data_IF_787506670914
#
_entry.id   IF_787506670914
#
_cell.length_a   1.000
_cell.length_b   1.000
_cell.length_c   1.000
_cell.angle_alpha   90.00
_cell.angle_beta   90.00
_cell.angle_gamma   90.00
#
_symmetry.space_group_name_H-M   'P 1'
#
loop_
_entity.id
_entity.type
_entity.pdbx_description
1 polymer ?
#
# COMPACT_ATOMS: atom_id res chain seq x y z
N UNK A 1 -11.42 34.86 -0.39
CA UNK A 1 -11.26 33.48 0.75
C UNK A 1 -9.86 32.65 0.04
N UNK A 2 -9.23 32.12 0.92
CA UNK A 2 -8.34 30.67 0.87
C UNK A 2 -8.40 29.65 0.64
N UNK A 3 -8.39 29.09 -0.63
CA UNK A 3 -9.02 27.85 -0.70
C UNK A 3 -8.50 26.78 0.76
N UNK A 4 -9.93 26.42 1.08
CA UNK A 4 -9.37 24.95 2.07
C UNK A 4 -8.05 24.14 1.45
N UNK A 5 -7.30 23.99 2.14
CA UNK A 5 -5.96 22.98 2.13
C UNK A 5 -7.06 21.30 2.14
N UNK A 6 -6.47 20.54 1.03
CA UNK A 6 -6.84 19.47 0.71
C UNK A 6 -6.66 18.13 1.75
N UNK A 7 -7.49 17.45 1.78
CA UNK A 7 -7.17 16.11 2.44
C UNK A 7 -6.02 15.34 2.26
N UNK A 8 -4.91 15.06 3.29
CA UNK A 8 -3.67 13.88 2.92
C UNK A 8 -4.19 12.98 3.38
N UNK A 9 -4.22 11.94 2.58
CA UNK A 9 -4.59 10.40 2.75
C UNK A 9 -3.20 9.86 2.75
N UNK A 10 -2.72 8.75 3.65
CA UNK A 10 -1.58 7.79 3.83
C UNK A 10 -2.48 6.61 3.91
N UNK A 11 -1.74 5.78 2.48
CA UNK A 11 -2.23 4.05 3.19
C UNK A 11 -0.99 3.36 3.57
N UNK A 12 -1.17 2.84 4.74
CA UNK A 12 0.29 2.75 5.52
C UNK A 12 0.31 1.01 4.99
N UNK A 13 -0.90 0.11 4.36
CA UNK A 13 -0.80 -0.85 3.93
C UNK A 13 -2.56 -1.83 4.33
N UNK A 14 -2.07 -2.89 4.69
CA UNK A 14 -0.96 -4.22 4.48
C UNK A 14 -0.35 -4.57 3.07
N UNK A 15 1.00 -4.87 2.91
CA UNK A 15 1.57 -4.40 1.86
C UNK A 15 0.63 -6.33 1.10
N UNK A 16 -0.05 -6.23 0.30
CA UNK A 16 -0.85 -7.32 -0.52
C UNK A 16 -2.24 -7.68 0.28
N UNK A 17 -2.69 -6.15 0.53
CA UNK A 17 -4.30 -6.21 1.10
C UNK A 17 -4.81 -5.01 0.25
N UNK A 18 -4.79 -5.27 -0.91
CA UNK A 18 -5.59 -4.62 -1.67
C UNK A 18 -5.43 -3.14 -2.31
N UNK A 19 -4.32 -2.68 -1.21
CA UNK A 19 -3.75 -0.82 -1.96
C UNK A 19 -3.63 -0.49 -3.24
N UNK A 20 -3.38 -1.46 -4.23
CA UNK A 20 -3.36 -1.39 -5.37
C UNK A 20 -4.76 -0.89 -6.07
N UNK A 21 -5.56 -1.89 -5.67
CA UNK A 21 -6.95 -1.06 -6.15
C UNK A 21 -7.27 -0.13 -5.48
N UNK A 22 -6.72 -0.23 -4.14
CA UNK A 22 -7.36 1.40 -3.76
C UNK A 22 -7.09 2.63 -4.40
N UNK A 23 -5.63 2.64 -4.77
CA UNK A 23 -5.38 3.93 -5.40
C UNK A 23 -5.90 4.02 -6.71
N UNK A 24 -5.84 2.65 -7.62
CA UNK A 24 -7.21 2.63 -8.97
C UNK A 24 -8.32 3.13 -8.98
N UNK A 25 -8.91 3.00 -8.05
CA UNK A 25 -10.38 3.72 -7.37
C UNK A 25 -10.13 5.24 -7.29
N UNK A 26 -9.56 5.34 -6.22
CA UNK A 26 -9.24 6.88 -5.91
C UNK A 26 -8.97 7.60 -7.15
N UNK A 27 -7.98 7.21 -7.50
CA UNK A 27 -7.37 7.76 -9.14
C UNK A 27 -8.30 7.76 -10.02
N UNK A 28 -9.83 7.31 -10.44
CA UNK A 28 -10.72 7.58 -10.94
C UNK A 28 -11.89 8.70 -10.65
N UNK A 29 -11.64 8.90 -9.29
CA UNK A 29 -12.50 9.44 -8.32
C UNK A 29 -12.52 11.11 -8.80
N UNK A 30 -13.68 12.14 -8.81
CA UNK A 30 -13.58 13.24 -9.41
C UNK A 30 -12.96 14.09 -8.43
N UNK A 31 -13.49 13.77 -6.81
CA UNK A 31 -12.99 15.00 -5.92
C UNK A 31 -11.10 14.59 -5.65
N UNK A 32 -10.44 13.35 -6.40
CA UNK A 32 -9.42 12.60 -5.84
C UNK A 32 -8.03 13.21 -7.02
N UNK A 33 -6.82 13.65 -6.60
CA UNK A 33 -5.80 14.09 -7.59
C UNK A 33 -4.60 13.16 -7.03
N UNK A 34 -4.69 11.80 -7.55
CA UNK A 34 -3.86 11.21 -7.33
C UNK A 34 -2.50 10.93 -8.90
N UNK A 35 -1.63 10.78 -8.06
CA UNK A 35 -0.17 10.90 -9.06
C UNK A 35 0.18 9.35 -9.68
N UNK A 36 0.42 9.07 -11.06
CA UNK A 36 0.51 8.16 -11.59
C UNK A 36 1.31 7.11 -10.93
N UNK A 37 2.20 7.48 -9.97
CA UNK A 37 3.66 6.65 -9.47
C UNK A 37 2.32 6.37 -8.15
N UNK A 38 2.93 4.97 -8.00
CA UNK A 38 2.35 4.47 -6.67
C UNK A 38 3.55 4.06 -5.62
N UNK A 39 3.28 4.06 -4.49
CA UNK A 39 4.71 3.62 -3.49
C UNK A 39 5.79 4.56 -3.89
N UNK A 40 5.75 6.01 -3.04
CA UNK A 40 6.39 6.68 -3.10
C UNK A 40 7.50 6.56 -2.53
N UNK A 41 7.32 5.80 -1.26
CA UNK A 41 8.59 5.55 -0.49
C UNK A 41 9.78 7.04 0.02
N UNK A 42 9.04 8.01 -0.43
CA UNK A 42 9.64 9.29 0.34
C UNK A 42 10.57 9.01 2.00
N UNK A 43 9.35 9.03 3.05
CA UNK A 43 9.74 8.77 4.63
C UNK A 43 10.70 7.51 4.63
N UNK A 44 10.30 6.29 4.04
CA UNK A 44 11.43 5.26 4.41
C UNK A 44 12.84 5.29 4.37
N UNK A 45 12.42 5.92 2.64
CA UNK A 45 14.32 6.22 2.43
C UNK A 45 14.57 7.43 2.87
N UNK A 46 14.31 8.40 3.73
CA UNK A 46 14.68 9.48 4.27
C UNK A 46 15.20 8.44 6.03
N UNK A 47 14.27 7.75 6.29
CA UNK A 47 14.53 7.36 7.36
C UNK A 47 15.54 5.86 7.36
N UNK A 48 16.14 5.38 5.97
CA UNK A 48 17.00 4.43 5.65
C UNK A 48 18.30 5.23 5.02
N UNK A 49 18.30 6.40 4.92
CA UNK A 49 19.22 7.73 4.26
C UNK A 49 19.62 6.72 2.60
N UNK A 50 18.47 6.31 1.92
CA UNK A 50 18.08 5.73 0.90
C UNK A 50 17.31 6.57 -0.36
N UNK A 51 17.18 7.68 -0.29
CA UNK A 51 17.08 9.06 -1.38
C UNK A 51 17.92 8.89 -2.39
N UNK A 52 19.13 9.09 -2.70
CA UNK A 52 19.53 8.92 -3.80
C UNK A 52 19.74 7.46 -4.62
N UNK A 53 19.44 6.45 -4.09
CA UNK A 53 19.25 5.09 -4.45
C UNK A 53 17.49 5.39 -4.81
N UNK A 54 16.79 5.33 -4.61
CA UNK A 54 15.43 5.84 -4.29
C UNK A 54 15.38 6.75 -5.82
N UNK A 55 15.92 7.55 -6.03
CA UNK A 55 16.16 8.68 -7.52
C UNK A 55 16.70 7.92 -8.34
N UNK A 56 18.16 6.94 -8.54
CA UNK A 56 18.47 6.28 -9.53
C UNK A 56 17.08 5.40 -10.12
N UNK A 57 16.70 4.83 -9.18
CA UNK A 57 15.49 3.49 -9.01
C UNK A 57 14.50 4.75 -10.48
N UNK A 58 14.18 5.44 -9.99
CA UNK A 58 12.79 6.32 -10.74
C UNK A 58 13.19 6.79 -12.07
N UNK A 59 14.80 6.93 -12.42
CA UNK A 59 15.41 7.60 -13.03
C UNK A 59 15.32 6.14 -14.53
N UNK A 60 15.67 5.28 -13.30
CA UNK A 60 16.02 3.46 -14.38
C UNK A 60 13.94 3.69 -14.56
N UNK A 61 13.34 3.94 -13.82
CA UNK A 61 11.66 3.76 -14.72
C UNK A 61 11.50 4.88 -15.87
N UNK A 62 11.92 6.06 -15.32
CA UNK A 62 11.55 6.84 -17.12
C UNK A 62 12.58 6.22 -17.64
N UNK A 63 13.79 6.11 -18.01
CA UNK A 63 14.49 5.33 -19.21
C UNK A 63 14.02 4.09 -19.92
N UNK A 64 12.73 3.44 -18.78
CA UNK A 64 12.18 2.34 -19.55
C UNK A 64 10.85 2.69 -19.89
N UNK A 65 10.25 3.60 -19.35
CA UNK A 65 9.05 4.31 -20.27
C UNK A 65 9.19 5.03 -21.48
N UNK A 66 10.46 6.02 -21.22
CA UNK A 66 10.85 6.32 -22.78
C UNK A 66 11.17 5.06 -23.96
N UNK A 67 11.85 3.85 -23.77
CA UNK A 67 12.18 3.10 -24.48
C UNK A 67 10.60 2.70 -25.33
N UNK A 68 9.55 2.46 -24.14
CA UNK A 68 7.86 1.87 -24.74
C UNK A 68 7.38 3.12 -25.53
N UNK A 69 7.74 4.52 -25.18
CA UNK A 69 7.43 5.35 -26.10
C UNK A 69 7.69 5.12 -27.85
N UNK A 70 8.73 4.44 -28.02
CA UNK A 70 9.23 4.15 -29.61
C UNK A 70 8.14 3.72 -30.40
N UNK A 71 7.37 3.00 -30.16
CA UNK A 71 6.74 1.80 -30.41
C UNK A 71 5.29 1.95 -29.91
N UNK A 72 4.74 3.43 -29.23
CA UNK A 72 3.72 3.11 -28.85
C UNK A 72 2.33 3.93 -29.88
N UNK A 73 1.75 3.72 -29.87
CA UNK A 73 0.68 4.72 -30.72
C UNK A 73 0.14 6.07 -29.82
N UNK A 74 -0.68 6.69 -30.75
CA UNK A 74 -0.80 8.08 -29.92
C UNK A 74 -1.59 8.13 -29.09
N UNK A 75 -2.86 7.39 -28.54
CA UNK A 75 -3.54 7.37 -27.04
C UNK A 75 -2.41 6.45 -26.03
N UNK A 76 -1.52 6.08 -26.41
CA UNK A 76 -0.32 5.21 -25.41
C UNK A 76 0.27 6.06 -25.03
N UNK A 77 1.05 6.85 -26.19
CA UNK A 77 1.84 8.35 -25.78
C UNK A 77 1.46 9.08 -24.89
N UNK A 78 0.16 9.63 -24.97
CA UNK A 78 -0.40 10.22 -24.23
C UNK A 78 -0.30 9.76 -22.83
N UNK A 79 -0.31 8.76 -22.33
CA UNK A 79 -0.50 7.94 -21.51
C UNK A 79 0.97 7.90 -20.71
N UNK A 80 1.76 7.54 -21.79
CA UNK A 80 2.96 7.70 -21.10
C UNK A 80 3.89 8.81 -20.91
N UNK A 81 3.79 9.79 -21.63
CA UNK A 81 4.53 11.05 -21.46
C UNK A 81 3.68 11.64 -20.15
N UNK A 82 2.42 11.86 -19.28
CA UNK A 82 1.69 11.79 -18.24
C UNK A 82 2.67 11.16 -17.10
N UNK A 83 2.96 9.60 -17.29
CA UNK A 83 3.65 9.15 -16.56
C UNK A 83 5.26 9.46 -16.56
N UNK A 84 6.12 9.60 -17.18
CA UNK A 84 6.83 10.47 -17.63
C UNK A 84 7.20 11.54 -16.52
N UNK A 85 6.83 12.58 -16.67
CA UNK A 85 6.61 13.24 -16.59
C UNK A 85 6.21 13.54 -14.65
N UNK A 86 5.46 12.82 -14.49
CA UNK A 86 5.08 12.68 -13.09
C UNK A 86 6.52 12.05 -12.31
N UNK A 87 6.69 11.29 -12.52
CA UNK A 87 8.44 10.40 -12.41
C UNK A 87 9.34 11.25 -12.07
N UNK A 88 9.42 12.42 -13.75
CA UNK A 88 10.19 13.57 -13.72
C UNK A 88 10.25 14.78 -12.47
N UNK A 89 9.11 14.76 -12.18
CA UNK A 89 9.14 15.74 -11.00
C UNK A 89 9.22 15.12 -9.87
N UNK A 90 8.88 13.58 -9.92
CA UNK A 90 9.24 13.38 -8.06
C UNK A 90 10.91 12.86 -8.01
N UNK A 91 11.68 12.63 -9.49
CA UNK A 91 13.02 12.41 -9.42
C UNK A 91 13.75 13.68 -8.95
N UNK A 92 12.89 15.24 -9.12
CA UNK A 92 13.35 16.34 -8.52
C UNK A 92 13.50 16.36 -7.31
N UNK A 93 12.18 15.91 -6.35
CA UNK A 93 12.12 15.89 -5.04
C UNK A 93 12.98 15.03 -4.33
N UNK A 94 12.99 14.00 -4.72
CA UNK A 94 14.37 12.96 -4.66
C UNK A 94 15.53 13.74 -4.71
N UNK A 95 15.91 14.27 -5.60
CA UNK A 95 17.60 14.62 -5.93
C UNK A 95 18.17 16.06 -5.15
N UNK A 96 17.12 16.51 -4.64
CA UNK A 96 17.22 17.67 -3.44
C UNK A 96 18.52 16.96 -2.10
N UNK A 97 18.37 15.65 -1.81
CA UNK A 97 19.30 15.18 -1.64
C UNK A 97 19.29 14.67 0.09
N UNK A 98 17.80 15.82 0.55
CA UNK A 98 17.69 15.67 1.83
C UNK A 98 16.13 15.81 2.33
N UNK A 99 15.94 15.41 3.19
CA UNK A 99 14.63 15.59 3.79
C UNK A 99 14.01 17.24 3.62
N UNK A 100 12.72 17.20 2.85
CA UNK A 100 12.19 18.59 2.43
C UNK A 100 10.34 18.21 2.25
N UNK A 101 9.83 18.06 3.02
CA UNK A 101 7.95 17.74 3.52
C UNK A 101 7.51 19.04 2.43
N UNK A 102 7.76 20.17 2.27
CA UNK A 102 7.42 21.02 1.54
C UNK A 102 7.79 20.76 -0.01
N UNK A 103 8.82 20.15 -0.68
CA UNK A 103 8.62 19.83 -1.74
C UNK A 103 8.33 18.65 -2.06
N UNK A 104 7.76 17.80 -0.92
CA UNK A 104 7.17 16.55 -1.05
C UNK A 104 5.31 17.01 -1.37
N UNK A 105 5.22 17.58 -0.38
CA UNK A 105 3.54 18.41 -0.94
C UNK A 105 3.46 18.97 -1.84
N UNK A 106 4.35 19.74 -2.50
CA UNK A 106 3.97 20.29 -3.95
C UNK A 106 3.63 19.65 -4.47
N UNK A 107 4.73 18.15 -4.89
CA UNK A 107 4.67 17.50 -5.51
C UNK A 107 3.45 16.23 -5.37
N UNK A 108 2.87 16.03 -4.68
CA UNK A 108 1.52 15.79 -4.19
C UNK A 108 0.47 16.54 -4.43
N UNK A 109 0.53 17.72 -4.29
CA UNK A 109 -0.89 18.83 -4.63
C UNK A 109 -0.23 19.26 -5.87
N UNK A 110 0.48 19.22 -6.74
CA UNK A 110 0.82 19.88 -7.72
C UNK A 110 -0.23 19.64 -9.11
N UNK A 111 -0.89 20.36 -9.35
CA UNK A 111 -2.55 20.06 -10.08
C UNK A 111 -3.47 19.68 -9.94
N UNK A 112 -3.41 19.88 -8.61
CA UNK A 112 -4.72 19.52 -7.64
C UNK A 112 -5.75 19.77 -8.35
N UNK A 113 -6.22 21.42 -8.52
CA UNK A 113 -7.48 21.86 -9.40
C UNK A 113 -8.17 22.02 -8.06
N UNK A 114 -9.42 21.71 -8.17
CA UNK A 114 -10.78 22.35 -7.08
C UNK A 114 -10.59 20.40 -6.49
N UNK A 115 -10.24 19.95 -6.88
CA UNK A 115 -10.13 18.29 -5.82
C UNK A 115 -9.72 18.17 -4.40
N UNK A 116 -10.00 17.80 -3.75
CA UNK A 116 -10.23 17.72 -2.11
C UNK A 116 -9.42 17.20 -1.70
N UNK A 117 -9.12 15.55 -2.25
CA UNK A 117 -8.11 14.84 -2.11
C UNK A 117 -6.70 14.37 -2.92
N UNK A 118 -5.48 14.48 -1.95
CA UNK A 118 -3.96 13.26 -2.44
C UNK A 118 -4.01 12.41 -1.44
N UNK A 119 -3.22 11.59 -1.97
CA UNK A 119 -3.08 10.46 -1.35
C UNK A 119 -1.47 10.18 -1.79
N UNK A 120 -0.76 9.42 -0.64
CA UNK A 120 0.48 8.93 -0.62
C UNK A 120 -0.05 7.09 -0.24
N UNK A 121 0.02 6.41 -1.69
CA UNK A 121 -0.37 4.67 -0.93
C UNK A 121 1.07 4.07 -0.81
N UNK A 122 1.82 3.99 0.06
CA UNK A 122 3.06 3.23 0.37
C UNK A 122 2.67 2.26 1.41
N UNK A 123 2.94 0.87 1.42
CA UNK A 123 2.47 -0.09 2.60
C UNK A 123 3.99 -0.42 3.42
N UNK A 124 4.66 0.37 3.08
CA UNK A 124 6.35 0.50 3.92
C UNK A 124 5.90 1.70 4.84
N UNK A 125 5.18 2.23 4.77
CA UNK A 125 5.28 3.04 6.07
C UNK A 125 4.54 2.72 7.23
N UNK A 126 3.83 1.89 7.09
CA UNK A 126 3.39 0.88 8.56
C UNK A 126 4.59 0.23 9.30
N UNK A 127 5.56 0.31 8.62
CA UNK A 127 6.97 0.03 9.57
C UNK A 127 7.29 0.60 10.10
N UNK A 128 7.37 2.33 9.76
CA UNK A 128 8.19 3.56 10.31
C UNK A 128 7.74 3.78 11.70
N UNK A 129 8.61 4.41 12.19
CA UNK A 129 8.91 4.29 13.84
C UNK A 129 7.37 5.38 14.23
N UNK A 130 7.43 5.38 15.26
CA UNK A 130 5.81 6.24 16.04
C UNK A 130 6.72 8.04 15.84
N UNK A 131 7.43 8.33 16.33
CA UNK A 131 7.91 9.82 16.05
C UNK A 131 7.63 10.22 14.40
N UNK A 132 8.46 9.26 13.47
CA UNK A 132 7.90 9.61 11.62
C UNK A 132 6.27 9.25 11.38
N UNK A 133 5.38 8.51 12.37
CA UNK A 133 4.23 8.81 11.94
C UNK A 133 3.25 9.49 12.62
N UNK A 134 3.92 10.61 13.77
CA UNK A 134 3.45 11.54 14.49
C UNK A 134 3.88 12.61 13.49
N UNK A 135 4.89 12.93 13.23
CA UNK A 135 5.33 13.75 11.64
C UNK A 135 4.43 13.62 11.46
N UNK A 136 4.07 12.48 9.83
CA UNK A 136 3.60 12.32 9.05
C UNK A 136 1.95 13.10 9.36
N UNK A 137 1.71 12.85 10.70
CA UNK A 137 0.08 13.28 10.83
C UNK A 137 -0.10 14.90 11.19
N UNK A 138 1.09 15.66 11.29
CA UNK A 138 1.15 16.93 11.31
C UNK A 138 1.37 17.59 9.81
N UNK A 139 1.75 17.02 8.45
CA UNK A 139 2.32 17.51 7.49
C UNK A 139 0.69 18.89 6.93
N UNK A 140 -0.24 18.25 7.33
CA UNK A 140 -1.11 19.02 6.98
C UNK A 140 -2.33 19.05 8.01
N UNK A 141 -3.27 20.27 8.10
CA UNK A 141 -4.32 20.18 9.17
C UNK A 141 -5.07 19.02 9.07
N UNK A 142 -5.41 18.65 7.88
CA UNK A 142 -6.65 16.97 7.92
C UNK A 142 -5.32 16.11 7.28
N UNK A 143 -4.44 15.32 7.48
CA UNK A 143 -3.57 14.16 7.29
C UNK A 143 -4.87 12.83 8.11
N UNK A 144 -4.87 11.86 7.36
CA UNK A 144 -5.88 10.61 7.45
C UNK A 144 -4.86 9.38 7.30
N UNK A 145 -5.25 8.25 7.96
CA UNK A 145 -4.28 7.26 7.74
C UNK A 145 -5.00 6.31 7.24
N UNK A 146 -5.05 5.09 6.16
CA UNK A 146 -5.82 3.71 5.95
C UNK A 146 -5.08 3.09 5.92
N UNK A 147 -5.35 2.03 7.09
CA UNK A 147 -4.70 0.21 6.85
C UNK A 147 -5.50 -0.59 6.40
N UNK A 148 -5.29 -1.24 5.61
CA UNK A 148 -6.58 -1.93 5.14
C UNK A 148 -5.30 -3.88 5.10
N UNK A 149 -6.97 -4.89 5.99
CA UNK A 149 -5.83 -5.46 6.50
C UNK A 149 -6.69 -7.09 5.52
N UNK A 150 -5.91 -7.91 5.29
CA UNK A 150 -6.48 -8.56 4.96
C UNK A 150 -5.80 -10.46 5.36
N UNK A 151 -6.81 -11.21 5.31
CA UNK A 151 -6.23 -12.71 5.53
C UNK A 151 -4.49 -12.89 6.05
N UNK A 152 -4.34 -12.97 7.10
CA UNK A 152 -2.89 -13.14 7.29
C UNK A 152 -1.85 -14.16 6.46
N UNK A 153 -2.53 -15.09 6.46
CA UNK A 153 -2.04 -16.24 5.58
C UNK A 153 -1.74 -16.30 4.02
N UNK A 154 -3.44 -16.18 3.06
CA UNK A 154 -2.90 -15.30 1.97
C UNK A 154 -2.34 -14.26 1.74
N UNK A 155 -2.13 -13.36 2.32
CA UNK A 155 -1.32 -11.84 2.56
C UNK A 155 0.07 -12.46 2.31
N UNK A 156 0.25 -12.82 3.34
CA UNK A 156 1.89 -13.38 3.75
C UNK A 156 1.98 -14.77 2.31
N UNK A 157 1.50 -15.55 1.71
CA UNK A 157 1.34 -16.36 0.90
C UNK A 157 1.73 -15.25 -0.26
N UNK A 158 1.02 -14.63 -0.60
CA UNK A 158 0.87 -13.47 -1.72
C UNK A 158 2.09 -12.87 -1.70
N UNK A 159 2.67 -12.19 -0.76
CA UNK A 159 3.99 -11.36 -0.79
C UNK A 159 5.15 -12.70 -0.71
N UNK A 160 5.25 -13.78 0.14
CA UNK A 160 6.81 -14.39 -0.24
C UNK A 160 6.39 -14.84 -1.67
N UNK A 161 4.98 -15.30 -2.70
CA UNK A 161 5.34 -15.58 -4.21
C UNK A 161 5.95 -13.95 -5.10
N UNK A 162 5.36 -12.95 -4.60
CA UNK A 162 6.08 -11.73 -4.96
C UNK A 162 7.42 -11.67 -4.85
N UNK A 163 7.81 -11.77 -3.49
CA UNK A 163 9.49 -11.98 -3.33
C UNK A 163 10.21 -12.74 -4.41
N UNK A 164 9.75 -13.32 -4.65
CA UNK A 164 10.04 -15.01 -5.30
C UNK A 164 10.42 -14.48 -6.52
N UNK A 165 9.60 -13.62 -7.07
CA UNK A 165 9.37 -13.48 -8.76
C UNK A 165 10.57 -12.37 -9.19
N UNK A 166 10.31 -11.43 -7.95
CA UNK A 166 11.80 -9.88 -7.83
C UNK A 166 13.14 -10.53 -7.81
N UNK A 167 13.00 -11.93 -6.79
CA UNK A 167 14.63 -12.70 -6.81
C UNK A 167 15.00 -13.02 -8.09
N UNK A 168 14.03 -13.22 -8.92
CA UNK A 168 14.03 -14.17 -10.52
C UNK A 168 14.14 -13.55 -11.45
N UNK A 169 14.30 -12.09 -11.47
CA UNK A 169 13.96 -11.21 -12.34
C UNK A 169 12.61 -11.22 -13.07
N UNK A 170 11.61 -11.21 -12.54
CA UNK A 170 10.39 -11.62 -13.45
C UNK A 170 9.81 -13.04 -14.02
N UNK A 171 11.04 -13.58 -13.92
CA UNK A 171 10.94 -15.16 -14.64
C UNK A 171 10.18 -16.26 -13.20
N UNK A 172 9.55 -17.28 -14.55
CA UNK A 172 8.52 -17.88 -13.81
C UNK A 172 9.08 -18.55 -12.43
N UNK A 173 8.50 -18.29 -11.32
CA UNK A 173 8.88 -18.93 -10.27
C UNK A 173 7.81 -20.36 -9.69
N UNK A 174 8.61 -21.18 -9.54
CA UNK A 174 8.19 -22.44 -9.38
C UNK A 174 7.68 -22.55 -8.30
N UNK A 175 6.30 -23.10 -8.02
CA UNK A 175 6.07 -23.22 -6.56
C UNK A 175 6.32 -23.72 -5.28
N UNK A 176 7.70 -25.12 -5.46
CA UNK A 176 8.85 -25.12 -4.58
C UNK A 176 9.99 -24.12 -3.93
N UNK A 177 9.94 -23.11 -5.13
CA UNK A 177 10.95 -21.72 -4.61
C UNK A 177 10.27 -20.81 -3.48
N UNK A 178 8.69 -20.53 -3.90
CA UNK A 178 8.24 -20.04 -2.96
C UNK A 178 7.93 -20.84 -1.64
N UNK A 179 7.44 -21.95 -1.85
CA UNK A 179 7.06 -22.85 -0.76
C UNK A 179 8.65 -22.96 0.86
N UNK A 180 10.02 -23.28 -0.08
CA UNK A 180 11.22 -22.84 0.31
C UNK A 180 11.43 -20.89 1.00
N UNK A 181 11.01 -20.48 0.43
CA UNK A 181 10.88 -19.55 0.86
C UNK A 181 10.27 -19.22 2.27
N UNK A 182 8.84 -19.30 1.90
CA UNK A 182 8.01 -19.49 3.12
C UNK A 182 8.80 -19.96 4.39
N UNK A 183 8.98 -21.40 3.93
CA UNK A 183 9.54 -21.99 5.20
C UNK A 183 10.62 -21.39 5.66
N UNK A 184 11.55 -20.50 4.99
CA UNK A 184 12.50 -20.19 5.73
C UNK A 184 12.05 -18.84 6.34
N UNK A 185 10.55 -17.84 6.16
CA UNK A 185 10.14 -16.82 6.75
C UNK A 185 9.85 -17.64 8.16
N UNK A 186 8.85 -18.60 8.36
CA UNK A 186 8.85 -19.62 9.38
C UNK A 186 9.64 -19.85 10.39
N UNK A 187 10.76 -20.02 10.00
CA UNK A 187 12.02 -20.37 10.57
C UNK A 187 13.12 -19.19 11.31
N UNK A 188 12.51 -18.02 10.90
CA UNK A 188 13.10 -16.71 11.18
C UNK A 188 13.75 -16.03 10.39
N UNK A 189 13.46 -16.65 9.24
CA UNK A 189 14.52 -15.93 8.07
C UNK A 189 13.45 -14.18 7.12
N UNK A 190 14.15 -14.35 6.24
CA UNK A 190 13.54 -13.20 5.70
C UNK A 190 12.89 -11.75 6.97
N UNK A 191 13.18 -11.35 7.52
CA UNK A 191 12.83 -10.44 8.65
C UNK A 191 12.22 -9.41 8.09
N UNK A 192 12.14 -9.12 6.41
CA UNK A 192 11.16 -8.17 6.27
C UNK A 192 9.88 -9.05 6.03
N UNK A 193 9.75 -9.83 5.29
CA UNK A 193 8.17 -10.61 4.85
C UNK A 193 7.28 -10.49 6.92
N UNK A 194 8.58 -11.19 7.78
CA UNK A 194 7.89 -11.34 9.04
C UNK A 194 7.37 -10.01 9.76
N UNK A 195 8.51 -8.92 9.18
CA UNK A 195 7.50 -7.61 9.96
C UNK A 195 6.41 -6.67 9.48
N UNK A 196 6.25 -7.10 8.06
CA UNK A 196 5.05 -7.16 7.13
C UNK A 196 3.77 -7.56 7.80
N UNK A 197 3.82 -8.81 8.30
CA UNK A 197 2.96 -9.97 8.72
C UNK A 197 1.99 -9.63 10.29
N UNK A 198 3.15 -8.46 10.94
CA UNK A 198 2.28 -8.32 12.31
C UNK A 198 1.78 -7.03 11.83
N UNK A 199 0.29 -6.99 12.35
CA UNK A 199 -0.99 -6.35 12.32
C UNK A 199 -0.15 -5.61 13.50
N UNK A 200 -0.28 -6.64 14.42
CA UNK A 200 -0.46 -6.33 16.07
C UNK A 200 0.54 -4.68 16.31
N UNK A 201 1.74 -4.85 15.77
CA UNK A 201 2.77 -4.00 15.91
C UNK A 201 2.50 -2.62 15.22
N UNK A 202 2.39 -2.53 13.63
CA UNK A 202 1.59 -1.56 13.13
C UNK A 202 0.81 -1.02 14.08
N UNK A 203 -0.58 -1.32 14.79
CA UNK A 203 -1.87 -1.06 14.59
C UNK A 203 -1.14 0.03 16.33
N UNK A 204 -0.95 -0.93 17.10
CA UNK A 204 -0.69 -0.22 18.29
C UNK A 204 0.58 0.63 18.28
N UNK A 205 1.70 0.83 17.42
CA UNK A 205 1.98 2.33 16.95
C UNK A 205 1.14 3.09 16.43
N UNK A 206 0.30 2.89 15.56
CA UNK A 206 -0.61 4.06 14.74
C UNK A 206 -1.70 4.37 16.35
N UNK A 207 -2.13 3.55 17.05
CA UNK A 207 -3.00 4.06 18.34
C UNK A 207 -2.10 4.92 19.59
N UNK A 208 -0.52 5.06 19.29
CA UNK A 208 0.38 5.70 20.08
C UNK A 208 0.66 7.62 19.34
N UNK A 209 0.68 7.24 17.93
CA UNK A 209 1.32 7.84 17.31
C UNK A 209 0.34 9.04 16.20
N UNK A 210 -1.15 8.65 16.06
CA UNK A 210 -2.29 9.50 15.80
C UNK A 210 -3.25 8.82 16.29
N UNK A 211 -4.04 10.64 15.86
CA UNK A 211 -5.36 10.27 16.82
C UNK A 211 -6.68 9.50 16.18
N UNK A 212 -7.51 9.05 17.21
CA UNK A 212 -8.16 8.01 16.50
C UNK A 212 -9.20 8.41 15.42
N UNK A 213 -9.60 9.45 15.49
CA UNK A 213 -10.62 9.96 14.51
C UNK A 213 -10.06 10.28 12.96
N UNK A 214 -8.22 10.25 12.82
CA UNK A 214 -7.30 10.51 11.59
C UNK A 214 -7.17 8.76 11.23
N UNK A 215 -7.69 7.57 11.90
CA UNK A 215 -7.12 6.70 11.55
C UNK A 215 -8.52 5.48 11.17
N UNK A 216 -8.38 5.17 9.72
CA UNK A 216 -9.47 4.12 9.11
C UNK A 216 -8.63 2.81 9.20
N UNK A 217 -8.86 1.63 10.15
CA UNK A 217 -8.71 0.62 9.88
C UNK A 217 -10.04 -0.55 8.99
N UNK A 218 -9.45 -1.63 8.13
CA UNK A 218 -10.49 -1.98 7.53
C UNK A 218 -10.32 -3.12 6.91
N UNK A 219 -11.01 -4.25 6.87
CA UNK A 219 -10.72 -5.74 6.18
C UNK A 219 -10.82 -5.57 5.31
N UNK A 220 -10.35 -6.04 4.08
CA UNK A 220 -10.17 -5.88 2.42
C UNK A 220 -11.84 -6.48 1.95
N UNK A 221 -12.11 -7.50 2.95
CA UNK A 221 -13.93 -7.91 2.83
C UNK A 221 -14.89 -6.51 2.78
N UNK A 222 -14.41 -6.27 3.60
CA UNK A 222 -15.33 -5.17 3.73
C UNK A 222 -15.63 -3.93 3.08
N UNK A 223 -14.30 -3.78 2.32
CA UNK A 223 -14.22 -2.26 1.63
C UNK A 223 -15.36 -3.27 -0.26
N UNK A 224 -15.47 -4.30 -0.42
CA UNK A 224 -16.48 -5.02 -1.09
C UNK A 224 -17.80 -4.77 -0.64
N UNK A 225 -18.03 -5.21 0.73
CA UNK A 225 -19.35 -5.24 0.99
C UNK A 225 -20.23 -4.10 1.21
N UNK A 226 -21.61 -4.03 0.94
CA UNK A 226 -22.55 -2.95 1.08
C UNK A 226 -22.00 -2.47 2.20
N UNK A 227 -22.01 -0.88 1.99
CA UNK A 227 -21.55 0.03 2.79
C UNK A 227 -20.41 0.53 3.00
N UNK A 228 -18.96 0.05 2.50
CA UNK A 228 -18.15 0.02 2.56
C UNK A 228 -17.22 0.79 2.05
N UNK A 229 -17.39 1.42 0.94
CA UNK A 229 -17.00 2.39 0.10
C UNK A 229 -16.94 3.52 0.46
N UNK A 230 -18.38 3.60 1.04
CA UNK A 230 -19.43 4.69 1.22
C UNK A 230 -18.85 5.11 2.71
N UNK A 231 -18.55 4.32 3.29
CA UNK A 231 -17.12 4.52 4.99
C UNK A 231 -16.09 4.74 4.35
N UNK A 232 -15.38 4.22 3.77
CA UNK A 232 -13.84 4.46 3.01
C UNK A 232 -14.57 6.20 2.85
N UNK A 233 -14.97 6.33 1.79
CA UNK A 233 -15.56 7.77 1.46
C UNK A 233 -15.87 9.13 2.44
N UNK A 234 -16.81 8.76 3.62
CA UNK A 234 -17.18 9.53 4.56
C UNK A 234 -15.92 9.98 5.39
N UNK A 235 -14.98 8.70 4.75
CA UNK A 235 -13.87 9.12 6.58
C UNK A 235 -12.66 9.64 5.19
N UNK A 236 -12.99 9.60 4.56
CA UNK A 236 -11.94 10.74 3.00
C UNK A 236 -12.50 11.99 2.93
N UNK A 237 -13.85 11.86 3.69
CA UNK A 237 -14.40 13.55 3.58
C UNK A 237 -14.83 13.96 1.93
N UNK A 238 -15.14 12.69 1.46
CA UNK A 238 -15.50 12.79 -0.46
C UNK A 238 -16.68 12.51 -0.28
N UNK A 239 -17.37 12.60 -1.50
CA UNK A 239 -18.51 12.23 -2.19
C UNK A 239 -18.59 10.44 -2.32
N UNK A 240 -19.73 9.63 -1.87
CA UNK A 240 -20.10 8.46 -2.14
C UNK A 240 -19.92 7.99 -3.92
N UNK A 241 -18.62 7.05 -4.08
CA UNK A 241 -19.30 6.68 -5.43
C UNK A 241 -19.34 5.34 -5.58
N UNK A 242 -20.42 5.02 -6.33
CA UNK A 242 -20.32 3.28 -6.93
C UNK A 242 -18.70 2.65 -7.57
N UNK A 243 -18.27 2.14 -6.37
CA UNK A 243 -17.05 1.64 -7.17
C UNK A 243 -17.42 0.53 -7.69
N UNK A 244 -16.25 -0.03 -9.00
CA UNK A 244 -16.13 -1.12 -9.89
C UNK A 244 -15.96 -2.02 -8.86
N UNK A 245 -16.13 -3.03 -8.13
CA UNK A 245 -16.63 -4.34 -6.88
C UNK A 245 -16.46 -4.95 -7.48
N UNK A 246 -16.59 -5.44 -9.07
CA UNK A 246 -16.55 -6.19 -10.00
C UNK A 246 -15.21 -6.76 -10.37
N UNK A 247 -14.43 -5.59 -10.43
CA UNK A 247 -12.74 -5.85 -10.77
C UNK A 247 -11.61 -6.00 -9.52
N UNK A 248 -11.70 -7.28 -9.48
CA UNK A 248 -10.46 -7.50 -8.57
C UNK A 248 -9.33 -7.43 -8.84
N UNK A 249 -8.58 -6.26 -8.97
CA UNK A 249 -7.47 -6.19 -9.28
C UNK A 249 -5.99 -7.09 -8.20
N UNK A 250 -5.63 -8.09 -9.22
CA UNK A 250 -4.54 -9.38 -8.15
C UNK A 250 -5.58 -10.18 -7.25
N UNK A 251 -6.21 -10.85 -7.62
CA UNK A 251 -7.03 -12.35 -7.55
C UNK A 251 -6.01 -13.74 -7.51
N UNK A 252 -4.74 -13.44 -6.64
CA UNK A 252 -3.73 -14.68 -6.44
C UNK A 252 -4.39 -15.82 -6.42
N UNK A 253 -3.88 -16.60 -7.23
CA UNK A 253 -4.75 -18.15 -7.44
C UNK A 253 -4.46 -18.53 -5.87
N UNK A 254 -5.79 -18.89 -4.87
CA UNK A 254 -4.98 -19.82 -4.06
C UNK A 254 -4.48 -21.08 -4.27
N UNK A 255 -4.69 -21.81 -5.02
CA UNK A 255 -4.62 -23.40 -5.50
C UNK A 255 -2.80 -23.55 -5.22
N UNK A 256 -2.15 -22.66 -5.15
CA UNK A 256 -0.38 -23.18 -5.14
C UNK A 256 -0.23 -23.70 -3.42
N UNK A 257 -0.62 -23.32 -2.85
CA UNK A 257 -0.30 -23.56 -0.72
C UNK A 257 -0.52 -24.49 -0.72
N UNK A 258 0.25 -25.68 -0.51
CA UNK A 258 0.29 -27.01 0.01
C UNK A 258 -0.60 -26.89 1.38
N UNK A 259 -1.40 -27.76 1.99
CA UNK A 259 -2.03 -28.04 3.51
C UNK A 259 -0.74 -27.96 4.63
N UNK A 260 0.05 -28.48 4.35
CA UNK A 260 0.76 -28.81 5.75
C UNK A 260 1.15 -27.20 5.59
N UNK A 261 1.90 -26.81 4.94
CA UNK A 261 2.06 -25.04 4.25
C UNK A 261 1.69 -24.27 5.36
N UNK A 262 0.41 -24.71 4.66
CA UNK A 262 -0.92 -23.38 5.38
C UNK A 262 -1.16 -23.47 6.75
N UNK A 263 -0.82 -24.80 7.16
CA UNK A 263 -1.56 -25.19 8.33
C UNK A 263 -0.12 -24.36 9.38
N UNK A 264 0.93 -24.32 8.99
CA UNK A 264 1.90 -24.34 9.46
C UNK A 264 2.50 -22.42 9.47
N UNK A 265 2.00 -21.82 8.55
CA UNK A 265 1.44 -20.37 8.55
C UNK A 265 1.09 -19.83 9.45
N UNK A 266 -0.57 -20.53 9.84
CA UNK A 266 -1.77 -20.34 10.22
C UNK A 266 -1.20 -20.17 11.66
N UNK A 267 -0.72 -21.22 11.91
CA UNK A 267 0.23 -21.89 13.65
C UNK A 267 1.36 -20.22 13.99
N UNK A 268 1.87 -20.21 12.74
CA UNK A 268 2.77 -19.29 13.31
C UNK A 268 1.96 -17.53 13.11
N UNK A 269 0.89 -17.46 12.22
CA UNK A 269 0.42 -16.23 12.62
C UNK A 269 -1.06 -16.11 13.68
N UNK A 270 -0.87 -17.09 14.27
CA UNK A 270 -2.25 -17.04 15.48
C UNK A 270 -1.96 -15.83 15.94
N UNK A 271 -1.18 -15.38 16.74
CA UNK A 271 -0.94 -13.95 17.80
C UNK A 271 -1.60 -12.75 16.79
N UNK A 272 -1.53 -12.64 15.79
CA UNK A 272 -2.16 -11.62 14.64
C UNK A 272 -3.51 -12.25 14.33
N UNK A 273 -4.28 -13.50 14.50
CA UNK A 273 -5.39 -13.52 14.22
C UNK A 273 -6.31 -12.81 15.96
N UNK A 274 -5.40 -13.66 16.72
CA UNK A 274 -6.28 -13.44 18.12
C UNK A 274 -6.40 -11.99 18.35
N UNK A 275 -5.35 -11.21 18.16
CA UNK A 275 -5.19 -10.05 18.57
C UNK A 275 -6.16 -8.80 17.17
N UNK A 276 -6.42 -9.50 16.02
CA UNK A 276 -7.30 -8.58 15.34
C UNK A 276 -8.49 -9.26 16.03
N UNK A 277 -9.01 -10.44 15.96
CA UNK A 277 -10.60 -10.97 16.60
C UNK A 277 -10.66 -10.12 18.12
N UNK A 278 -9.56 -9.74 19.35
CA UNK A 278 -10.11 -9.32 20.03
C UNK A 278 -9.91 -7.91 19.78
N UNK A 279 -9.68 -6.85 18.87
CA UNK A 279 -9.58 -5.82 18.66
C UNK A 279 -11.16 -5.75 18.20
N UNK A 280 -11.33 -6.31 16.68
CA UNK A 280 -12.81 -5.66 16.19
C UNK A 280 -13.85 -6.86 16.50
N UNK A 281 -13.85 -7.94 17.21
CA UNK A 281 -14.73 -9.12 17.29
C UNK A 281 -14.51 -9.90 15.80
N UNK A 282 -15.48 -10.58 15.62
CA UNK A 282 -15.61 -11.44 14.65
C UNK A 282 -14.93 -11.28 13.53
N UNK A 283 -14.08 -12.04 13.20
CA UNK A 283 -12.94 -12.03 11.83
C UNK A 283 -13.95 -12.61 10.64
N UNK A 284 -13.66 -12.19 9.34
CA UNK A 284 -14.18 -12.23 8.25
C UNK A 284 -14.87 -13.63 7.68
N UNK A 285 -15.48 -14.46 6.98
CA UNK A 285 -15.78 -15.58 7.62
C UNK A 285 -14.56 -16.07 6.03
N UNK A 286 -14.17 -15.49 5.36
CA UNK A 286 -12.94 -16.02 4.16
C UNK A 286 -11.66 -15.96 5.73
N UNK A 287 -11.67 -15.38 6.61
CA UNK A 287 -10.34 -15.56 7.23
C UNK A 287 -10.65 -16.83 8.35
N UNK A 288 -11.42 -16.88 8.86
CA UNK A 288 -12.37 -18.08 9.57
C UNK A 288 -12.48 -19.80 8.60
N UNK A 289 -12.22 -19.43 7.12
CA UNK A 289 -11.84 -20.54 6.34
C UNK A 289 -11.18 -20.70 6.46
N UNK A 290 -9.80 -20.16 6.79
CA UNK A 290 -8.29 -20.55 6.82
C UNK A 290 -8.22 -21.12 8.31
N UNK A 291 -8.71 -20.71 9.34
CA UNK A 291 -9.02 -21.46 10.81
C UNK A 291 -9.31 -22.69 10.77
N UNK A 292 -10.58 -22.75 10.40
CA UNK A 292 -11.13 -24.04 9.77
C UNK A 292 -10.30 -25.29 9.09
N UNK A 293 -9.27 -25.08 8.63
CA UNK A 293 -8.55 -25.79 7.49
C UNK A 293 -7.31 -26.35 7.93
N UNK A 294 -7.44 -26.14 9.61
CA UNK A 294 -6.44 -27.05 11.12
C UNK A 294 -7.05 -27.96 11.44
#
# INVERSE_FOLDING_TARGET
MSRPEPTLMFCLGATKAGTSWLHAQLARHPECHLRTLKELHYFDSVETGRLETKRAEIEGMIRTLLRRMVTADEAKRVELNRRIEDRAAWEKVLGLGREDEGAYLDYLTGGLGDRRLVADITPAYGLLPEERLARMAALLPDVRFVYLMRDPVDRLWSHVRMNSLRIKGGKTVTPRHAHRMLDKVLKGGHQDIARRSDYRAVLEKLDRSVEADRTLVMFYEDLFAEGGLERLCAFLGIAPVAGDTARRVHGGKPADLDPDAAAAARAWLAPQYDYVERRFGALPAAWQANDAKV
#
